data_IF_461792033501
#
_entry.id   IF_461792033501
#
_cell.length_a   1.000
_cell.length_b   1.000
_cell.length_c   1.000
_cell.angle_alpha   90.00
_cell.angle_beta   90.00
_cell.angle_gamma   90.00
#
_symmetry.space_group_name_H-M   'P 1'
#
loop_
_entity.id
_entity.type
_entity.pdbx_description
1 polymer ?
#
# COMPACT_ATOMS: atom_id res chain seq x y z
N UNK A 1 -25.09 -6.34 -3.26
CA UNK A 1 -24.99 -7.73 -3.54
C UNK A 1 -23.56 -8.10 -3.00
N UNK A 2 -24.08 -9.01 -1.74
CA UNK A 2 -22.48 -10.10 -1.17
C UNK A 2 -22.16 -10.75 -2.04
N UNK A 3 -21.30 -10.81 -2.59
CA UNK A 3 -20.55 -12.18 -3.60
C UNK A 3 -20.12 -12.83 -2.40
N UNK A 4 -20.50 -13.94 -1.61
CA UNK A 4 -20.49 -15.09 -0.71
C UNK A 4 -19.33 -15.93 -2.01
N UNK A 5 -18.48 -16.43 -1.27
CA UNK A 5 -17.38 -17.44 -2.06
C UNK A 5 -17.84 -18.57 -1.70
N UNK A 6 -18.78 -19.29 -2.09
CA UNK A 6 -19.27 -20.19 -1.92
C UNK A 6 -18.79 -21.44 -2.59
N UNK A 7 -18.67 -21.40 -4.33
CA UNK A 7 -18.45 -22.67 -5.46
C UNK A 7 -17.39 -21.88 -6.07
N UNK A 8 -16.80 -23.15 -6.77
CA UNK A 8 -15.88 -23.03 -7.76
C UNK A 8 -15.89 -22.19 -8.61
N UNK A 9 -17.18 -21.25 -9.56
CA UNK A 9 -17.31 -20.54 -10.15
C UNK A 9 -16.99 -19.11 -9.40
N UNK A 10 -17.49 -19.22 -8.20
CA UNK A 10 -16.98 -17.64 -7.85
C UNK A 10 -15.31 -17.61 -7.97
N UNK A 11 -14.92 -17.91 -7.56
CA UNK A 11 -13.18 -18.05 -7.57
C UNK A 11 -12.69 -17.96 -9.41
N UNK A 12 -13.38 -18.36 -10.20
CA UNK A 12 -13.38 -18.18 -11.68
C UNK A 12 -13.76 -17.33 -11.82
N UNK A 13 -14.30 -16.73 -11.56
CA UNK A 13 -15.01 -15.05 -11.77
C UNK A 13 -14.57 -13.72 -11.42
N UNK A 14 -13.97 -14.13 -9.87
CA UNK A 14 -12.75 -13.22 -9.33
C UNK A 14 -11.47 -13.05 -10.03
N UNK A 15 -10.80 -14.34 -10.71
CA UNK A 15 -9.63 -14.57 -11.73
C UNK A 15 -10.30 -14.13 -12.87
N UNK A 16 -11.10 -14.42 -13.65
CA UNK A 16 -11.35 -13.35 -14.86
C UNK A 16 -11.42 -12.02 -14.55
N UNK A 17 -12.56 -11.72 -13.60
CA UNK A 17 -12.24 -10.08 -13.34
C UNK A 17 -10.87 -8.82 -13.35
N UNK A 18 -10.28 -9.66 -12.17
CA UNK A 18 -8.60 -9.42 -12.24
C UNK A 18 -7.93 -9.46 -13.61
N UNK A 19 -7.90 -10.88 -14.10
CA UNK A 19 -7.20 -10.35 -15.47
C UNK A 19 -7.81 -9.74 -16.44
N UNK A 20 -8.82 -9.30 -17.12
CA UNK A 20 -9.39 -8.48 -17.67
C UNK A 20 -9.56 -6.91 -17.15
N UNK A 21 -9.36 -6.71 -15.65
CA UNK A 21 -9.09 -5.49 -15.52
C UNK A 21 -8.34 -4.48 -16.20
N UNK A 22 -7.41 -5.21 -16.64
CA UNK A 22 -5.62 -4.81 -17.45
C UNK A 22 -6.31 -4.46 -18.53
N UNK A 23 -7.43 -4.19 -18.51
CA UNK A 23 -8.15 -3.44 -20.48
C UNK A 23 -8.61 -4.15 -21.35
N UNK A 24 -7.83 -5.10 -21.42
CA UNK A 24 -7.63 -5.99 -22.96
C UNK A 24 -8.94 -6.93 -23.29
N UNK A 25 -9.34 -6.72 -24.59
CA UNK A 25 -10.33 -7.73 -24.88
C UNK A 25 -8.85 -8.95 -24.86
N UNK A 26 -9.98 -10.12 -24.36
CA UNK A 26 -9.16 -11.16 -24.29
C UNK A 26 -9.79 -12.16 -24.82
N UNK A 27 -9.61 -13.38 -26.11
CA UNK A 27 -9.72 -14.57 -26.58
C UNK A 27 -10.11 -15.25 -25.48
N UNK A 28 -11.30 -16.07 -25.36
CA UNK A 28 -12.02 -17.53 -24.34
C UNK A 28 -10.46 -17.97 -24.63
N UNK A 29 -9.76 -18.61 -25.11
CA UNK A 29 -8.67 -19.80 -25.63
C UNK A 29 -7.64 -19.28 -24.60
N UNK A 30 -7.29 -17.89 -25.03
CA UNK A 30 -6.11 -17.24 -24.13
C UNK A 30 -6.31 -16.89 -22.86
N UNK A 31 -7.91 -16.62 -22.52
CA UNK A 31 -8.36 -16.48 -20.76
C UNK A 31 -8.26 -17.78 -20.80
N UNK A 32 -8.62 -18.74 -20.73
CA UNK A 32 -7.98 -20.41 -20.69
C UNK A 32 -7.09 -20.63 -20.48
N UNK A 33 -6.10 -20.38 -21.27
CA UNK A 33 -4.70 -20.37 -20.67
C UNK A 33 -4.35 -19.64 -20.53
N UNK A 34 -4.55 -18.52 -19.99
CA UNK A 34 -3.67 -17.61 -18.70
C UNK A 34 -4.47 -18.58 -17.27
N UNK A 35 -5.42 -19.00 -17.20
CA UNK A 35 -6.09 -19.63 -16.04
C UNK A 35 -5.46 -20.68 -16.12
N UNK A 36 -5.43 -21.82 -17.20
CA UNK A 36 -4.40 -22.70 -16.89
C UNK A 36 -2.93 -22.46 -16.27
N UNK A 37 -2.35 -21.60 -17.01
CA UNK A 37 -1.06 -21.77 -16.56
C UNK A 37 -0.89 -20.67 -15.05
N UNK A 38 -2.09 -20.54 -14.66
CA UNK A 38 -2.12 -20.16 -13.01
C UNK A 38 -2.56 -21.19 -12.30
N UNK A 39 -3.37 -22.47 -13.21
CA UNK A 39 -3.91 -23.52 -12.44
C UNK A 39 -2.64 -24.62 -12.43
N UNK A 40 -1.25 -24.32 -13.08
CA UNK A 40 -0.37 -25.30 -13.84
C UNK A 40 0.06 -26.30 -12.84
N UNK A 41 -0.56 -27.49 -13.20
CA UNK A 41 0.07 -28.81 -13.59
C UNK A 41 -0.81 -30.05 -12.92
N UNK A 42 -1.75 -29.61 -12.56
CA UNK A 42 -2.72 -31.31 -11.68
C UNK A 42 -4.15 -30.92 -12.09
N UNK A 43 -4.90 -29.87 -12.84
CA UNK A 43 -6.16 -29.54 -12.61
C UNK A 43 -6.17 -28.11 -13.78
N UNK A 44 -6.52 -29.08 -15.39
CA UNK A 44 -7.08 -28.20 -16.22
C UNK A 44 -8.83 -27.76 -15.58
N UNK A 45 -8.65 -26.38 -15.46
CA UNK A 45 -10.40 -25.71 -15.57
C UNK A 45 -11.30 -26.56 -16.63
N UNK A 46 -12.15 -27.10 -17.01
CA UNK A 46 -12.87 -27.77 -18.03
C UNK A 46 -13.58 -26.52 -18.82
N UNK A 47 -13.10 -26.60 -20.00
CA UNK A 47 -13.87 -25.75 -20.60
C UNK A 47 -15.68 -25.31 -20.20
N UNK A 48 -15.96 -26.10 -19.96
CA UNK A 48 -17.40 -26.36 -19.65
C UNK A 48 -17.71 -25.76 -18.21
N UNK A 49 -16.91 -25.78 -17.07
CA UNK A 49 -16.73 -25.08 -16.16
C UNK A 49 -16.56 -23.25 -16.42
N UNK A 50 -15.77 -23.27 -17.30
CA UNK A 50 -15.17 -21.98 -17.69
C UNK A 50 -16.65 -21.06 -18.41
N UNK A 51 -16.91 -21.77 -19.63
CA UNK A 51 -18.19 -21.01 -20.42
C UNK A 51 -19.49 -20.82 -19.13
N UNK A 52 -19.55 -22.30 -18.20
CA UNK A 52 -20.66 -21.56 -16.99
C UNK A 52 -20.60 -20.45 -15.98
N UNK A 53 -19.48 -20.15 -15.72
CA UNK A 53 -18.78 -19.48 -14.96
C UNK A 53 -19.12 -17.93 -16.29
N UNK A 54 -18.65 -17.63 -17.73
CA UNK A 54 -18.76 -16.71 -18.74
C UNK A 54 -20.18 -16.42 -18.43
N UNK A 55 -20.69 -17.30 -19.46
CA UNK A 55 -22.36 -17.53 -19.55
C UNK A 55 -23.24 -16.31 -17.90
N UNK A 56 -23.04 -16.84 -16.85
CA UNK A 56 -23.29 -16.29 -15.46
C UNK A 56 -22.84 -14.90 -15.37
N UNK A 57 -21.60 -14.14 -15.76
CA UNK A 57 -21.13 -13.43 -15.44
C UNK A 57 -21.70 -12.28 -16.50
N UNK A 58 -21.88 -13.01 -17.82
CA UNK A 58 -22.27 -12.19 -19.21
C UNK A 58 -24.11 -12.02 -18.59
N UNK A 59 -24.55 -13.25 -18.35
CA UNK A 59 -26.25 -12.37 -17.80
C UNK A 59 -26.37 -11.53 -16.84
N UNK A 60 -25.29 -11.47 -15.51
CA UNK A 60 -25.09 -10.65 -14.67
C UNK A 60 -24.68 -9.24 -15.26
N UNK A 61 -24.43 -9.02 -16.33
CA UNK A 61 -24.15 -7.48 -17.51
C UNK A 61 -22.89 -7.18 -16.89
N UNK A 62 -22.02 -7.78 -16.53
CA UNK A 62 -20.50 -8.15 -16.17
C UNK A 62 -19.24 -8.14 -16.81
N UNK A 63 -19.89 -8.83 -17.81
CA UNK A 63 -18.91 -9.29 -19.22
C UNK A 63 -19.45 -8.89 -20.20
N UNK A 64 -19.05 -8.55 -21.88
CA UNK A 64 -19.65 -8.79 -23.13
C UNK A 64 -19.09 -9.79 -23.81
N UNK A 65 -19.56 -11.04 -24.37
CA UNK A 65 -18.75 -11.50 -25.46
C UNK A 65 -19.65 -11.61 -26.74
N UNK A 66 -18.01 -11.07 -27.48
CA UNK A 66 -18.48 -10.95 -28.67
C UNK A 66 -17.17 -12.15 -29.86
N UNK A 67 -17.52 -12.80 -30.61
CA UNK A 67 -16.80 -13.69 -31.15
C UNK A 67 -15.80 -14.02 -30.73
N UNK A 68 -16.12 -14.77 -29.85
CA UNK A 68 -15.21 -15.49 -28.80
C UNK A 68 -13.91 -14.37 -28.21
N UNK A 69 -13.96 -13.63 -28.01
CA UNK A 69 -13.55 -12.44 -27.36
C UNK A 69 -14.66 -11.94 -26.20
N UNK A 70 -13.75 -11.49 -25.15
CA UNK A 70 -14.20 -11.55 -23.70
C UNK A 70 -14.00 -9.92 -23.27
N UNK A 71 -14.53 -9.08 -22.69
CA UNK A 71 -14.60 -7.90 -22.65
C UNK A 71 -15.61 -7.07 -21.04
N UNK A 72 -14.47 -6.73 -20.13
CA UNK A 72 -15.50 -6.12 -19.08
C UNK A 72 -16.60 -4.99 -19.70
N UNK A 73 -17.75 -4.81 -18.93
CA UNK A 73 -18.73 -3.90 -19.17
C UNK A 73 -18.52 -3.01 -18.28
N UNK A 74 -19.08 -1.87 -18.33
CA UNK A 74 -18.85 -0.37 -17.13
C UNK A 74 -19.21 -1.20 -15.91
N UNK A 75 -19.92 -1.92 -16.02
CA UNK A 75 -20.10 -2.42 -14.74
C UNK A 75 -19.50 -3.57 -14.23
N UNK A 76 -19.19 -4.68 -14.90
CA UNK A 76 -17.87 -5.28 -14.48
C UNK A 76 -16.64 -4.58 -14.09
N UNK A 77 -16.20 -3.20 -15.00
CA UNK A 77 -14.70 -2.45 -14.45
C UNK A 77 -15.17 -2.08 -13.07
N UNK A 78 -16.05 -1.45 -13.00
CA UNK A 78 -16.50 -0.91 -11.39
C UNK A 78 -16.04 -2.08 -10.72
N UNK A 79 -16.91 -3.25 -10.60
CA UNK A 79 -16.63 -4.32 -9.97
C UNK A 79 -15.28 -4.90 -9.78
N UNK A 80 -14.35 -5.02 -10.80
CA UNK A 80 -13.10 -5.17 -11.00
C UNK A 80 -12.08 -4.29 -10.15
N UNK A 81 -12.92 -2.99 -10.44
CA UNK A 81 -11.79 -2.26 -9.94
C UNK A 81 -11.79 -2.01 -8.05
N UNK A 82 -13.69 -2.30 -7.66
CA UNK A 82 -13.72 -2.25 -6.34
C UNK A 82 -12.72 -3.71 -5.71
N UNK A 83 -13.08 -4.81 -6.19
CA UNK A 83 -12.16 -6.23 -5.86
C UNK A 83 -10.72 -6.31 -5.68
N UNK A 84 -10.03 -5.07 -7.13
CA UNK A 84 -8.74 -4.87 -7.17
C UNK A 84 -8.51 -3.94 -6.09
N UNK A 85 -9.10 -2.81 -5.78
CA UNK A 85 -9.16 -1.94 -4.04
C UNK A 85 -9.15 -3.09 -3.03
N UNK A 86 -10.03 -3.74 -2.75
CA UNK A 86 -10.13 -4.33 -1.78
C UNK A 86 -9.01 -5.73 -1.70
N UNK A 87 -8.87 -6.15 -2.45
CA UNK A 87 -7.90 -7.37 -2.80
C UNK A 87 -6.40 -6.66 -2.91
N UNK A 88 -6.12 -5.38 -3.14
CA UNK A 88 -4.53 -4.76 -3.61
C UNK A 88 -5.04 -2.97 -3.47
N UNK A 89 -4.47 -2.91 -2.36
CA UNK A 89 -4.07 -2.10 -1.57
C UNK A 89 -3.28 -0.74 -2.46
N UNK A 90 -4.57 -0.09 -3.33
CA UNK A 90 -3.81 0.81 -4.75
C UNK A 90 -3.37 2.01 -4.83
N UNK A 91 -3.89 2.77 -3.09
CA UNK A 91 -3.60 4.61 -3.40
C UNK A 91 -2.26 4.46 -1.95
N UNK A 92 -1.02 4.74 -2.49
CA UNK A 92 0.06 4.76 -1.66
C UNK A 92 -0.24 5.84 -0.47
N UNK A 93 -1.54 6.86 -0.56
CA UNK A 93 -1.72 8.38 -0.18
C UNK A 93 -1.23 8.22 1.53
N UNK A 94 -1.26 7.04 2.36
CA UNK A 94 -0.49 7.17 3.51
C UNK A 94 1.18 7.18 3.61
N UNK A 95 1.25 6.31 2.78
CA UNK A 95 2.60 6.10 2.53
C UNK A 95 3.15 7.43 2.31
N UNK A 96 2.75 8.34 1.45
CA UNK A 96 3.17 9.93 0.74
C UNK A 96 3.39 10.49 2.62
N UNK A 97 1.90 10.68 3.17
CA UNK A 97 1.56 11.22 4.10
C UNK A 97 2.80 10.90 5.22
N UNK A 98 2.89 9.83 5.42
CA UNK A 98 3.76 8.96 6.61
C UNK A 98 5.81 9.67 6.29
N UNK A 99 5.74 9.23 5.20
CA UNK A 99 7.28 10.17 4.33
C UNK A 99 7.30 11.50 4.51
N UNK A 100 6.34 11.76 4.10
CA UNK A 100 6.44 14.01 4.45
C UNK A 100 6.66 13.88 5.91
N UNK A 101 5.59 13.50 6.98
CA UNK A 101 6.04 13.92 7.46
C UNK A 101 7.40 13.75 8.65
N UNK A 102 8.06 11.83 8.64
CA UNK A 102 8.84 12.28 9.24
C UNK A 102 10.29 12.14 8.65
N UNK A 103 10.13 12.81 7.18
CA UNK A 103 11.22 13.69 6.20
C UNK A 103 11.51 14.98 7.26
N UNK A 104 9.58 15.55 6.95
CA UNK A 104 10.09 16.76 7.93
C UNK A 104 10.71 17.00 9.21
N UNK A 105 10.38 16.11 9.91
CA UNK A 105 10.59 16.02 11.72
C UNK A 105 11.90 15.89 11.89
N UNK A 106 12.48 14.85 10.63
CA UNK A 106 13.84 14.46 10.78
C UNK A 106 14.24 15.79 9.86
N UNK A 107 13.91 16.23 9.18
CA UNK A 107 14.78 17.77 8.55
C UNK A 107 14.73 18.79 9.85
N UNK A 108 14.01 19.03 10.52
CA UNK A 108 13.76 20.24 12.02
C UNK A 108 14.96 19.53 12.94
N UNK A 109 15.00 18.32 13.50
CA UNK A 109 15.98 17.87 14.16
C UNK A 109 17.25 17.87 14.02
N UNK A 110 17.43 18.08 12.45
CA UNK A 110 19.28 18.04 12.15
C UNK A 110 19.46 19.94 11.92
N UNK A 111 18.65 20.85 11.55
CA UNK A 111 18.47 21.84 11.43
C UNK A 111 18.76 22.45 12.63
N UNK A 112 17.73 22.32 13.89
CA UNK A 112 18.07 22.80 15.16
C UNK A 112 18.95 22.42 15.86
N UNK A 113 19.62 20.82 15.74
CA UNK A 113 21.14 20.17 16.18
C UNK A 113 22.19 21.28 15.76
N UNK A 114 22.30 20.71 14.46
CA UNK A 114 23.14 22.07 13.56
C UNK A 114 23.35 23.95 14.06
N UNK A 115 22.39 24.00 14.15
CA UNK A 115 22.19 25.67 14.90
C UNK A 115 22.66 25.73 16.25
N UNK A 116 22.29 24.54 17.09
CA UNK A 116 22.83 24.71 18.58
C UNK A 116 24.35 24.78 18.40
N UNK A 117 24.69 23.41 18.13
CA UNK A 117 26.25 22.88 17.99
C UNK A 117 27.10 24.05 17.19
N UNK A 118 26.33 24.94 16.49
CA UNK A 118 27.16 26.00 15.54
C UNK A 118 28.29 25.45 14.11
N UNK A 119 27.61 23.80 13.73
CA UNK A 119 27.86 23.35 12.58
C UNK A 119 27.89 24.13 11.70
N UNK A 120 29.31 23.74 11.03
CA UNK A 120 29.53 23.97 9.56
C UNK A 120 28.88 23.78 8.98
N UNK A 121 28.37 24.57 7.19
CA UNK A 121 27.64 23.69 6.34
C UNK A 121 27.98 22.43 5.81
N UNK A 122 29.58 22.28 6.24
CA UNK A 122 29.95 20.76 5.19
C UNK A 122 29.51 19.96 6.60
N UNK A 123 29.61 19.88 7.65
CA UNK A 123 29.66 19.33 8.53
C UNK A 123 27.44 18.74 8.91
N UNK A 124 26.75 19.97 8.49
CA UNK A 124 25.52 20.13 8.83
C UNK A 124 24.70 19.17 7.47
N UNK A 125 25.44 19.31 6.22
CA UNK A 125 25.00 18.43 4.98
C UNK A 125 25.49 16.75 5.67
N UNK A 126 26.62 16.59 5.81
CA UNK A 126 26.88 15.26 5.98
C UNK A 126 26.21 14.49 7.04
N UNK A 127 26.01 15.01 8.30
CA UNK A 127 24.92 14.97 9.34
C UNK A 127 23.54 14.31 8.78
N UNK A 128 22.77 16.08 7.77
CA UNK A 128 22.14 15.84 7.39
C UNK A 128 21.22 14.38 6.04
N UNK A 129 22.53 14.19 5.65
CA UNK A 129 22.47 13.29 4.62
C UNK A 129 22.50 11.83 5.55
N UNK A 130 23.10 11.44 6.54
CA UNK A 130 23.45 10.38 6.78
C UNK A 130 22.37 9.94 7.86
N UNK A 131 22.03 10.79 8.27
CA UNK A 131 20.19 10.79 9.09
C UNK A 131 19.14 10.50 8.51
N UNK A 132 18.78 11.20 7.65
CA UNK A 132 18.23 11.44 6.24
C UNK A 132 17.99 9.64 5.59
N UNK A 133 18.86 9.65 4.98
CA UNK A 133 19.31 7.79 4.69
C UNK A 133 19.20 7.04 5.51
N UNK A 134 19.11 7.21 6.96
CA UNK A 134 19.04 5.98 7.98
C UNK A 134 17.72 5.68 8.32
N UNK A 135 16.63 7.37 8.13
CA UNK A 135 15.21 7.28 8.48
C UNK A 135 14.61 6.80 7.26
N UNK A 136 15.10 7.32 6.01
CA UNK A 136 14.39 6.79 5.01
C UNK A 136 14.62 5.47 4.74
N UNK A 137 16.16 5.05 5.06
CA UNK A 137 16.19 3.09 5.16
C UNK A 137 14.90 2.26 5.99
N UNK A 138 14.47 3.00 7.15
CA UNK A 138 14.20 2.36 8.47
C UNK A 138 12.45 2.87 7.91
N UNK A 139 12.27 3.76 7.29
CA UNK A 139 10.50 4.24 6.94
C UNK A 139 10.54 2.80 5.43
N UNK A 140 11.50 2.80 4.84
CA UNK A 140 11.13 1.94 3.35
C UNK A 140 10.94 0.35 4.08
N UNK A 141 11.93 -0.17 5.01
CA UNK A 141 12.03 -1.48 5.87
C UNK A 141 10.79 -1.37 6.65
N UNK A 142 10.25 -0.38 7.46
CA UNK A 142 8.96 -0.94 8.30
C UNK A 142 7.91 -0.68 7.24
N UNK A 143 7.35 -0.21 6.42
CA UNK A 143 6.05 -0.29 5.26
C UNK A 143 6.64 -1.37 4.56
N UNK A 144 7.43 -1.79 4.19
CA UNK A 144 7.72 -3.61 3.46
C UNK A 144 7.21 -4.57 4.02
N UNK A 145 8.48 -4.74 5.46
CA UNK A 145 7.71 -5.79 6.64
C UNK A 145 6.86 -5.49 6.97
N UNK A 146 6.33 -4.44 7.55
CA UNK A 146 4.83 -4.33 8.20
C UNK A 146 3.63 -4.49 7.19
N UNK A 147 3.69 -4.43 6.03
CA UNK A 147 2.92 -4.41 5.14
C UNK A 147 2.98 -6.31 4.80
N UNK A 148 4.19 -6.90 4.69
CA UNK A 148 4.58 -8.24 4.16
C UNK A 148 3.76 -9.47 5.65
N UNK A 149 4.27 -8.71 6.85
CA UNK A 149 3.65 -9.16 8.03
C UNK A 149 1.97 -8.87 8.49
N UNK A 150 1.25 -7.51 7.87
CA UNK A 150 -0.53 -7.76 7.62
C UNK A 150 -0.71 -8.37 6.95
N UNK A 151 -0.02 -8.82 5.34
CA UNK A 151 -0.94 -9.30 4.91
C UNK A 151 -0.80 -10.78 4.50
N UNK A 152 0.50 -11.48 5.38
CA UNK A 152 0.25 -12.59 5.55
C UNK A 152 -0.01 -13.16 6.94
N UNK A 153 -0.36 -12.36 7.86
CA UNK A 153 -1.99 -12.13 9.31
C UNK A 153 -3.51 -12.62 8.04
N UNK A 154 -3.24 -11.70 7.48
CA UNK A 154 -4.47 -11.77 6.45
C UNK A 154 -5.39 -13.05 5.74
N UNK A 155 -3.80 -13.37 4.84
CA UNK A 155 -3.63 -14.47 4.06
C UNK A 155 -4.09 -15.81 5.06
N UNK A 156 -3.46 -16.22 6.00
CA UNK A 156 -3.55 -17.16 7.68
C UNK A 156 -4.80 -17.16 8.14
N UNK A 157 -5.38 -16.42 8.15
CA UNK A 157 -6.42 -15.50 8.58
C UNK A 157 -8.02 -16.08 7.74
N UNK A 158 -7.81 -16.09 6.22
CA UNK A 158 -8.38 -16.29 5.29
C UNK A 158 -8.29 -17.92 4.85
N UNK A 159 -6.95 -18.57 5.35
CA UNK A 159 -6.83 -19.80 5.32
C UNK A 159 -7.41 -20.09 5.88
N UNK A 160 -8.15 -20.17 7.30
CA UNK A 160 -8.55 -20.87 8.51
C UNK A 160 -9.99 -20.67 8.27
N UNK A 161 -10.68 -19.32 7.52
CA UNK A 161 -11.89 -18.90 7.16
C UNK A 161 -12.99 -20.25 6.14
N UNK A 162 -11.87 -20.33 5.30
CA UNK A 162 -11.85 -21.73 4.06
C UNK A 162 -11.46 -22.57 4.18
N UNK A 163 -11.19 -22.91 5.15
CA UNK A 163 -11.09 -24.45 5.71
C UNK A 163 -12.08 -24.58 6.80
N UNK A 164 -12.87 -24.03 6.89
CA UNK A 164 -14.15 -24.08 7.57
C UNK A 164 -15.22 -24.23 6.94
N UNK A 165 -15.21 -23.00 5.83
CA UNK A 165 -16.22 -23.06 4.73
C UNK A 165 -16.26 -24.20 3.95
N UNK A 166 -15.08 -24.61 3.32
CA UNK A 166 -15.04 -25.61 2.47
C UNK A 166 -15.02 -26.95 3.11
N UNK A 167 -15.05 -27.07 4.69
CA UNK A 167 -15.53 -28.67 4.76
C UNK A 167 -17.02 -28.32 5.16
N UNK A 168 -17.93 -27.90 4.75
CA UNK A 168 -19.13 -28.37 5.04
C UNK A 168 -19.65 -29.00 3.18
N UNK A 169 -18.25 -28.44 1.88
CA UNK A 169 -18.65 -29.11 0.85
C UNK A 169 -18.99 -30.91 1.09
N UNK A 170 -19.67 -31.92 0.54
CA UNK A 170 -20.14 -33.23 0.98
C UNK A 170 -18.99 -34.19 0.20
N UNK A 171 -19.12 -33.45 -1.33
CA UNK A 171 -18.24 -34.24 -2.08
C UNK A 171 -16.82 -33.52 -2.05
N UNK A 172 -16.13 -34.94 -2.21
CA UNK A 172 -14.47 -34.64 -1.04
C UNK A 172 -13.82 -34.33 -2.87
N UNK A 173 -14.13 -34.66 -3.65
CA UNK A 173 -13.54 -34.21 -5.04
C UNK A 173 -13.83 -32.65 -5.33
N UNK A 174 -14.76 -32.18 -5.03
CA UNK A 174 -15.11 -30.94 -5.43
C UNK A 174 -14.24 -30.42 -3.95
N UNK A 175 -14.30 -30.54 -3.16
CA UNK A 175 -13.74 -30.18 -1.83
C UNK A 175 -12.32 -29.58 -2.44
N UNK A 176 -11.43 -31.02 -2.67
CA UNK A 176 -9.73 -30.33 -2.28
C UNK A 176 -9.82 -29.38 -3.72
N UNK A 177 -10.39 -29.58 -5.25
CA UNK A 177 -10.43 -28.75 -6.35
C UNK A 177 -10.67 -27.22 -5.68
N UNK A 178 -11.47 -27.19 -5.22
CA UNK A 178 -11.93 -25.29 -4.07
C UNK A 178 -10.57 -25.15 -3.32
N UNK A 179 -10.23 -26.35 -2.93
CA UNK A 179 -9.39 -25.47 -1.56
C UNK A 179 -7.74 -25.33 -2.37
N UNK A 180 -7.68 -26.23 -3.38
CA UNK A 180 -6.85 -25.87 -4.52
C UNK A 180 -6.61 -24.48 -5.25
N UNK A 181 -7.76 -23.88 -5.50
CA UNK A 181 -7.87 -22.85 -6.76
C UNK A 181 -7.91 -21.76 -5.34
N UNK A 182 -8.10 -22.03 -3.99
CA UNK A 182 -8.16 -21.10 -3.60
C UNK A 182 -6.77 -20.79 -2.84
N UNK A 183 -6.15 -21.77 -2.60
CA UNK A 183 -4.59 -21.63 -2.58
C UNK A 183 -3.57 -21.28 -3.30
N UNK A 184 -4.38 -21.50 -5.13
CA UNK A 184 -3.67 -20.38 -5.68
C UNK A 184 -3.75 -19.02 -6.06
N UNK A 185 -5.25 -18.39 -5.89
CA UNK A 185 -5.49 -17.43 -5.65
C UNK A 185 -4.67 -16.78 -4.86
N UNK A 186 -4.43 -17.13 -3.36
CA UNK A 186 -3.37 -17.09 -2.34
C UNK A 186 -1.70 -16.45 -3.21
N UNK A 187 -1.58 -17.39 -4.03
CA UNK A 187 -0.40 -17.85 -4.30
C UNK A 187 -0.05 -15.80 -5.51
N UNK A 188 -1.29 -16.25 -6.66
CA UNK A 188 -1.28 -14.96 -7.15
C UNK A 188 -1.67 -13.36 -6.56
N UNK A 189 -2.33 -13.45 -5.12
CA UNK A 189 -2.60 -12.36 -4.68
C UNK A 189 -0.93 -11.99 -4.01
N UNK A 190 -0.26 -12.83 -3.53
CA UNK A 190 0.94 -12.76 -2.97
C UNK A 190 1.84 -12.23 -3.50
N UNK A 191 2.15 -12.43 -4.78
CA UNK A 191 2.83 -12.12 -5.67
C UNK A 191 2.66 -10.91 -6.31
N UNK A 192 1.29 -10.22 -6.06
CA UNK A 192 0.90 -8.69 -6.58
C UNK A 192 0.59 -7.88 -5.06
N UNK A 193 0.47 -8.69 -4.00
CA UNK A 193 0.77 -7.87 -3.02
C UNK A 193 2.25 -7.60 -2.56
N UNK A 194 2.98 -8.28 -2.18
CA UNK A 194 4.44 -8.12 -2.64
C UNK A 194 4.93 -7.12 -3.36
N UNK A 195 4.76 -6.89 -4.46
CA UNK A 195 4.84 -5.88 -5.50
C UNK A 195 4.10 -4.49 -5.02
N UNK A 196 2.64 -4.66 -4.23
CA UNK A 196 2.15 -3.03 -3.75
C UNK A 196 3.05 -2.73 -2.70
N UNK A 197 3.51 -3.71 -1.87
CA UNK A 197 4.27 -3.04 -0.79
C UNK A 197 5.63 -2.87 -1.08
N UNK A 198 6.18 -3.30 -1.74
CA UNK A 198 7.66 -2.55 -2.03
C UNK A 198 7.66 -1.29 -3.00
N UNK A 199 6.32 -1.26 -3.59
CA UNK A 199 6.02 0.45 -4.05
C UNK A 199 5.79 0.98 -3.24
N UNK A 200 4.69 0.72 -2.02
CA UNK A 200 4.48 1.54 -0.84
C UNK A 200 5.61 2.11 0.03
N UNK A 201 6.88 1.03 0.04
CA UNK A 201 7.56 1.21 1.07
C UNK A 201 9.03 1.84 0.24
N UNK A 202 9.11 1.79 -1.28
CA UNK A 202 9.79 2.90 -2.24
C UNK A 202 9.08 4.31 -2.31
N UNK A 203 8.14 4.23 -2.32
CA UNK A 203 7.37 5.57 -2.37
C UNK A 203 7.67 6.62 -0.51
N UNK A 204 7.17 5.30 0.01
CA UNK A 204 7.41 6.07 1.23
C UNK A 204 8.83 6.67 1.86
N UNK A 205 9.68 5.26 1.34
CA UNK A 205 11.19 6.07 1.50
C UNK A 205 11.66 6.92 0.97
N UNK A 206 11.54 7.19 -0.53
CA UNK A 206 11.89 8.56 -1.27
C UNK A 206 10.96 9.41 -0.97
N UNK A 207 9.67 9.50 -0.21
CA UNK A 207 8.67 10.85 0.43
C UNK A 207 9.92 11.31 1.62
N UNK A 208 10.53 10.61 2.38
CA UNK A 208 11.51 10.85 3.84
C UNK A 208 12.11 11.54 3.35
N UNK A 209 13.13 11.19 2.28
CA UNK A 209 14.77 11.36 1.67
C UNK A 209 13.89 13.07 1.52
N UNK A 210 13.49 13.34 0.36
CA UNK A 210 12.64 14.57 -0.27
C UNK A 210 12.83 15.35 0.97
N UNK A 211 11.14 14.69 1.53
CA UNK A 211 10.55 16.20 2.64
C UNK A 211 11.78 16.49 3.30
N UNK A 212 12.69 15.64 4.07
CA UNK A 212 13.74 16.08 5.25
C UNK A 212 14.77 16.64 4.46
N UNK A 213 15.14 16.72 3.16
CA UNK A 213 15.85 17.20 2.23
C UNK A 213 15.71 19.05 2.14
N UNK A 214 14.19 19.15 1.96
CA UNK A 214 13.64 20.50 1.06
C UNK A 214 14.15 21.61 2.68
N UNK A 215 13.71 21.29 3.82
CA UNK A 215 14.36 22.09 4.88
C UNK A 215 15.96 22.08 5.22
N UNK A 216 16.40 21.04 4.76
CA UNK A 216 17.89 21.48 5.24
C UNK A 216 18.39 22.15 3.90
N UNK A 217 18.21 22.20 3.04
CA UNK A 217 18.63 22.87 1.58
C UNK A 217 18.25 24.97 1.80
N UNK A 218 16.78 24.44 2.39
CA UNK A 218 16.88 25.67 2.88
C UNK A 218 17.76 26.46 3.99
N UNK A 219 17.67 25.95 5.18
CA UNK A 219 18.69 26.43 5.99
C UNK A 219 20.12 26.74 5.72
N UNK A 220 20.89 25.88 4.60
CA UNK A 220 21.92 26.23 4.43
C UNK A 220 22.58 27.28 2.97
N UNK A 221 20.73 27.18 2.02
CA UNK A 221 20.82 28.34 0.98
C UNK A 221 20.60 29.50 1.64
N UNK A 222 19.89 30.12 2.95
CA UNK A 222 19.20 30.85 2.75
C UNK A 222 20.69 32.20 3.72
N UNK A 223 20.65 33.33 4.14
CA UNK A 223 21.41 33.92 5.21
C UNK A 223 20.63 33.98 6.27
N UNK A 224 21.60 34.10 7.29
CA UNK A 224 21.27 33.90 8.82
C UNK A 224 20.58 35.51 8.94
N UNK A 225 19.37 35.69 9.93
CA UNK A 225 18.48 34.91 10.46
C UNK A 225 17.27 34.13 9.85
N UNK A 226 17.29 34.34 8.58
CA UNK A 226 16.09 33.70 7.77
C UNK A 226 16.17 32.36 7.50
N UNK A 227 17.15 31.72 7.56
CA UNK A 227 17.06 30.51 7.38
C UNK A 227 16.67 29.19 8.15
N UNK A 228 16.95 29.85 9.40
CA UNK A 228 16.27 28.66 10.46
C UNK A 228 14.41 29.19 10.74
N UNK A 229 14.18 30.61 10.48
CA UNK A 229 12.68 30.84 10.23
C UNK A 229 11.99 29.90 9.36
N UNK A 230 12.48 30.63 8.33
CA UNK A 230 11.64 30.10 6.89
C UNK A 230 11.62 28.05 7.16
N UNK A 231 12.63 27.54 7.43
CA UNK A 231 12.71 26.40 7.39
C UNK A 231 11.85 26.03 8.23
N UNK A 232 12.13 26.09 9.71
CA UNK A 232 10.68 25.77 10.57
C UNK A 232 9.28 25.98 10.15
N UNK A 233 9.37 27.35 9.52
CA UNK A 233 8.27 27.73 8.66
C UNK A 233 7.64 26.22 7.85
N UNK A 234 8.60 26.01 7.10
CA UNK A 234 8.05 25.12 6.02
C UNK A 234 7.53 24.22 6.66
N UNK A 235 8.87 22.96 8.10
CA UNK A 235 7.95 21.83 7.82
C UNK A 235 6.66 22.27 9.21
N UNK A 236 6.64 23.26 9.71
CA UNK A 236 5.28 23.58 10.36
C UNK A 236 3.89 23.89 9.70
N UNK A 237 4.36 24.16 8.41
CA UNK A 237 3.19 23.81 7.03
C UNK A 237 3.11 22.72 6.62
N UNK A 238 3.86 22.03 6.67
CA UNK A 238 4.15 20.46 6.43
C UNK A 238 3.18 19.55 6.93
N UNK A 239 3.80 19.47 8.73
CA UNK A 239 3.13 19.01 9.41
C UNK A 239 1.57 19.55 9.77
N UNK A 240 1.65 20.85 9.91
CA UNK A 240 -0.11 21.06 10.35
C UNK A 240 -0.59 20.88 9.72
N UNK A 241 -0.72 21.01 8.36
CA UNK A 241 -1.32 20.51 7.04
C UNK A 241 -1.92 19.34 6.58
N UNK A 242 -0.32 18.63 6.54
CA UNK A 242 -0.45 17.03 5.91
C UNK A 242 -0.72 16.33 7.26
N UNK A 243 0.12 15.99 8.15
CA UNK A 243 -0.06 15.26 9.18
C UNK A 243 -1.65 15.49 10.19
N UNK A 244 -1.81 16.67 10.27
CA UNK A 244 -3.11 17.29 11.64
C UNK A 244 -4.26 16.88 10.64
N UNK A 245 -4.43 17.90 9.64
CA UNK A 245 -5.42 17.64 9.07
C UNK A 245 -5.97 16.16 8.18
N UNK A 246 -4.93 15.54 7.80
CA UNK A 246 -5.00 14.39 7.10
C UNK A 246 -5.16 13.04 8.07
N UNK A 247 -4.84 13.21 8.77
CA UNK A 247 -5.02 12.06 9.99
C UNK A 247 -6.52 12.35 10.82
N UNK A 248 -6.47 13.73 10.67
CA UNK A 248 -7.61 14.02 11.32
C UNK A 248 -9.25 13.47 10.82
N UNK A 249 -9.31 13.69 9.47
CA UNK A 249 -9.90 13.44 8.37
C UNK A 249 -10.26 11.79 8.08
N UNK A 250 -8.95 11.45 8.78
CA UNK A 250 -8.89 9.58 8.03
C UNK A 250 -9.20 8.80 9.40
N UNK A 251 -8.89 9.00 10.81
CA UNK A 251 -9.07 8.76 11.91
C UNK A 251 -10.75 9.20 12.62
N UNK A 252 -11.49 9.86 11.74
CA UNK A 252 -12.08 10.94 11.98
C UNK A 252 -12.24 11.25 13.42
N UNK A 253 -10.77 10.96 14.02
CA UNK A 253 -10.93 12.36 15.42
C UNK A 253 -10.35 13.94 15.42
N UNK A 254 -11.03 14.81 16.09
CA UNK A 254 -11.05 15.97 15.86
C UNK A 254 -9.46 16.37 16.02
N UNK A 255 -9.27 17.47 15.08
CA UNK A 255 -7.97 18.15 14.41
C UNK A 255 -7.27 18.49 15.66
N UNK A 256 -8.06 19.55 16.51
CA UNK A 256 -7.55 19.78 17.91
C UNK A 256 -6.77 19.07 18.45
N UNK A 257 -7.06 17.80 18.69
CA UNK A 257 -6.41 16.71 19.95
C UNK A 257 -4.92 15.98 19.15
N UNK A 258 -5.36 15.90 17.62
CA UNK A 258 -4.41 15.32 17.15
C UNK A 258 -2.90 16.42 16.56
N UNK A 259 -3.44 17.84 16.43
CA UNK A 259 -2.65 18.80 16.43
C UNK A 259 -1.81 19.24 17.80
N UNK A 260 -2.45 18.75 19.40
CA UNK A 260 -2.17 18.50 20.24
C UNK A 260 -0.77 17.61 20.32
N UNK A 261 -1.23 16.42 20.40
CA UNK A 261 -0.64 14.60 19.88
C UNK A 261 0.95 15.42 19.77
N UNK A 262 0.88 15.74 17.98
CA UNK A 262 2.07 15.87 17.37
C UNK A 262 2.63 17.12 17.87
N UNK A 263 2.16 18.35 18.33
CA UNK A 263 3.09 19.55 19.05
C UNK A 263 3.54 18.18 20.39
N UNK A 264 3.13 17.72 21.46
CA UNK A 264 4.06 17.13 22.45
C UNK A 264 4.63 16.11 21.36
N UNK A 265 4.61 15.55 20.84
CA UNK A 265 6.34 14.91 20.09
C UNK A 265 7.18 15.82 19.72
N UNK A 266 6.53 16.31 18.77
CA UNK A 266 7.45 17.86 18.30
C UNK A 266 8.80 18.57 19.33
N UNK A 267 8.18 18.53 20.15
CA UNK A 267 8.18 19.16 21.47
C UNK A 267 9.61 18.24 22.51
N UNK A 268 8.23 17.12 22.73
CA UNK A 268 9.65 16.18 23.17
C UNK A 268 11.39 15.75 22.62
N UNK A 269 10.81 15.56 21.51
CA UNK A 269 11.88 15.21 20.37
C UNK A 269 13.11 16.17 19.98
N UNK A 270 12.20 17.77 20.13
CA UNK A 270 13.52 18.74 20.47
C UNK A 270 14.13 18.50 21.20
N UNK A 271 13.30 18.64 22.66
CA UNK A 271 14.02 18.92 24.08
C UNK A 271 14.52 17.86 23.96
N UNK A 272 14.75 16.67 23.81
CA UNK A 272 16.01 15.89 23.74
C UNK A 272 16.90 15.90 22.62
N UNK A 273 16.74 16.09 21.63
CA UNK A 273 17.58 16.83 20.41
C UNK A 273 18.58 17.48 21.12
N UNK A 274 18.21 18.85 21.96
CA UNK A 274 19.22 19.60 22.23
C UNK A 274 19.56 19.69 23.72
N UNK A 275 18.83 18.52 24.46
CA UNK A 275 20.17 18.11 25.52
C UNK A 275 21.17 17.23 24.91
N UNK A 276 20.64 16.57 23.87
CA UNK A 276 22.32 15.39 23.41
C UNK A 276 22.74 16.17 22.77
N UNK A 277 22.70 17.34 21.84
CA UNK A 277 23.45 18.25 21.11
C UNK A 277 24.36 19.69 22.41
N UNK A 278 23.45 19.76 22.95
CA UNK A 278 24.22 20.58 24.02
C UNK A 278 25.04 20.05 24.82
N UNK A 279 24.90 18.63 25.03
CA UNK A 279 25.79 18.00 26.13
C UNK A 279 27.48 17.20 25.37
N UNK A 280 27.06 17.13 24.32
CA UNK A 280 28.22 16.77 23.29
C UNK A 280 29.16 18.17 22.93
#
# INVERSE_FOLDING_TARGET
MSFEIQELPDVIRVVVLLNLAKGNKIRKTMLKRRIDKVCSSYTCIEMNELEKALKEMSSEGLITEFNGDVKLTKQGKRMSKEWESLLLKKEPIMEIVAGLVDGSITGIVVILSAFIAALGPQLTIFAAFLTLSAVAITNFSSFLLGGITEDLADIMTLQNLMNYSVSDIPDKKERDKSLFLIKKLFVLLDKEIHRSNLYAAIICGITTFVAGSIPIITYIALPSPLDAILSLTIVAVIVGIFLVRYRSKKTRVNWKVTLFETLAIVIIATVASLVLGGIA
#
